data_IF_207650778374
#
_entry.id   IF_207650778374
#
_cell.length_a   1.000
_cell.length_b   1.000
_cell.length_c   1.000
_cell.angle_alpha   90.00
_cell.angle_beta   90.00
_cell.angle_gamma   90.00
#
_symmetry.space_group_name_H-M   'P 1'
#
loop_
_entity.id
_entity.type
_entity.pdbx_description
1 polymer ?
#
# COMPACT_ATOMS: atom_id res chain seq x y z
N UNK A 1 10.39 -10.84 -13.58
CA UNK A 1 11.25 -10.23 -12.31
C UNK A 1 12.34 -10.73 -11.80
N UNK A 2 13.31 -10.21 -11.94
CA UNK A 2 14.84 -10.60 -11.77
C UNK A 2 14.96 -11.40 -9.94
N UNK A 3 14.11 -10.71 -9.39
CA UNK A 3 13.81 -10.81 -8.24
C UNK A 3 12.47 -11.15 -7.18
N UNK A 4 12.23 -11.84 -6.69
CA UNK A 4 11.09 -11.94 -5.92
C UNK A 4 9.98 -10.39 -5.34
N UNK A 5 8.64 -10.08 -5.45
CA UNK A 5 8.03 -9.20 -5.24
C UNK A 5 8.51 -8.93 -4.03
N UNK A 6 8.48 -8.34 -3.21
CA UNK A 6 7.85 -8.34 -1.74
C UNK A 6 6.68 -7.63 -1.54
N UNK A 7 5.97 -8.72 -0.73
CA UNK A 7 4.36 -8.60 -0.40
C UNK A 7 3.94 -7.87 0.85
N UNK A 8 2.85 -7.02 0.48
CA UNK A 8 2.25 -6.73 1.57
C UNK A 8 0.64 -7.03 1.96
N UNK A 9 0.59 -8.02 2.06
CA UNK A 9 -0.97 -8.51 2.02
C UNK A 9 -1.98 -7.37 2.75
N UNK A 10 -2.91 -6.81 1.82
CA UNK A 10 -3.78 -5.86 1.92
C UNK A 10 -5.67 -6.25 2.59
N UNK A 11 -5.20 -7.38 2.93
CA UNK A 11 -6.68 -7.80 3.36
C UNK A 11 -7.45 -7.57 4.73
N UNK A 12 -6.70 -7.04 5.81
CA UNK A 12 -7.53 -6.10 6.70
C UNK A 12 -7.25 -4.77 6.85
N UNK A 13 -8.86 -4.46 5.66
CA UNK A 13 -8.45 -3.03 5.56
C UNK A 13 -9.96 -2.58 6.19
N UNK A 14 -10.62 -1.98 6.82
CA UNK A 14 -11.74 -1.42 7.30
C UNK A 14 -12.53 -0.44 6.06
N UNK A 15 -11.91 -0.35 4.93
CA UNK A 15 -12.65 0.30 3.78
C UNK A 15 -13.16 -1.16 2.72
N UNK A 16 -12.68 -2.42 2.96
CA UNK A 16 -13.29 -3.49 2.49
C UNK A 16 -14.59 -3.65 3.33
N UNK A 17 -15.81 -4.10 2.54
CA UNK A 17 -17.43 -3.76 3.24
C UNK A 17 -17.29 -4.70 4.11
N UNK A 18 -16.81 -6.05 3.95
CA UNK A 18 -17.48 -7.14 4.61
C UNK A 18 -16.61 -6.97 5.19
N UNK A 19 -14.95 -6.64 5.13
CA UNK A 19 -14.05 -6.89 6.71
C UNK A 19 -14.31 -5.88 7.21
N UNK A 20 -14.39 -4.17 6.75
CA UNK A 20 -14.82 -3.53 7.98
C UNK A 20 -16.24 -3.84 8.91
N UNK A 21 -17.26 -4.38 7.92
CA UNK A 21 -18.82 -4.62 8.74
C UNK A 21 -18.25 -5.63 10.08
N UNK A 22 -17.17 -6.88 10.03
CA UNK A 22 -16.76 -7.68 10.66
C UNK A 22 -15.95 -6.92 11.42
N UNK A 23 -15.08 -6.20 11.14
CA UNK A 23 -14.26 -5.72 12.28
C UNK A 23 -15.31 -4.29 13.07
N UNK A 24 -16.15 -3.94 13.28
CA UNK A 24 -17.09 -3.34 13.82
C UNK A 24 -17.51 -4.35 14.54
N UNK A 25 -18.30 -5.06 14.47
CA UNK A 25 -19.07 -5.84 15.47
C UNK A 25 -18.05 -6.42 16.33
N UNK A 26 -16.25 -6.81 16.19
CA UNK A 26 -15.24 -7.05 16.43
C UNK A 26 -15.13 -6.08 17.53
N UNK A 27 -15.55 -4.85 17.39
CA UNK A 27 -15.17 -3.49 18.17
C UNK A 27 -15.88 -3.40 19.33
N UNK A 28 -17.42 -4.21 18.85
CA UNK A 28 -18.63 -4.08 19.95
C UNK A 28 -18.24 -4.86 20.84
N UNK A 29 -17.33 -5.84 20.71
CA UNK A 29 -17.62 -7.34 21.41
C UNK A 29 -16.21 -6.66 22.83
N UNK A 30 -15.26 -5.34 22.51
CA UNK A 30 -14.46 -4.72 23.51
C UNK A 30 -13.35 -5.33 23.41
N UNK A 31 -12.39 -4.85 24.06
CA UNK A 31 -10.71 -5.06 23.87
C UNK A 31 -10.72 -6.65 24.45
N UNK A 32 -9.46 -7.09 24.19
CA UNK A 32 -9.43 -8.39 24.40
C UNK A 32 -9.66 -9.19 23.41
N UNK A 33 -10.07 -8.95 22.26
CA UNK A 33 -10.97 -9.91 21.03
C UNK A 33 -9.80 -11.16 21.39
N UNK A 34 -8.84 -10.94 20.78
CA UNK A 34 -7.64 -12.31 20.49
C UNK A 34 -7.62 -12.91 21.91
N UNK A 35 -7.81 -13.00 22.57
CA UNK A 35 -7.90 -13.82 24.12
C UNK A 35 -9.14 -14.46 24.11
N UNK A 36 -10.05 -14.16 23.76
CA UNK A 36 -11.21 -15.12 23.49
C UNK A 36 -11.39 -16.13 22.90
N UNK A 37 -11.99 -17.38 23.62
CA UNK A 37 -11.88 -18.49 23.03
C UNK A 37 -12.57 -18.51 21.38
N UNK A 38 -12.74 -19.28 20.28
CA UNK A 38 -12.82 -19.12 19.13
C UNK A 38 -14.64 -19.83 19.15
N UNK A 39 -14.99 -20.30 20.03
CA UNK A 39 -16.28 -21.57 19.87
C UNK A 39 -17.21 -20.55 21.29
N UNK A 40 -16.37 -19.51 21.56
CA UNK A 40 -17.61 -18.34 22.40
C UNK A 40 -18.23 -17.32 21.27
N UNK A 41 -19.53 -17.09 22.05
CA UNK A 41 -20.62 -16.28 20.88
C UNK A 41 -19.62 -14.88 20.45
N UNK A 42 -19.60 -14.38 19.84
CA UNK A 42 -19.09 -13.77 18.93
C UNK A 42 -17.75 -14.26 18.14
N UNK A 43 -17.41 -15.22 18.14
CA UNK A 43 -16.18 -16.18 17.49
C UNK A 43 -16.07 -16.26 15.86
N UNK A 44 -17.77 -15.86 15.08
CA UNK A 44 -17.48 -15.84 13.70
C UNK A 44 -16.90 -14.98 13.67
N UNK A 45 -16.86 -13.23 14.16
CA UNK A 45 -16.06 -12.04 13.12
C UNK A 45 -14.57 -12.13 13.77
N UNK A 46 -14.22 -13.01 15.34
CA UNK A 46 -13.30 -13.61 15.48
C UNK A 46 -12.36 -14.43 14.43
N UNK A 47 -12.97 -15.94 13.79
CA UNK A 47 -12.54 -16.67 12.97
C UNK A 47 -12.44 -15.90 11.85
N UNK A 48 -13.50 -15.23 11.13
CA UNK A 48 -13.16 -14.21 10.18
C UNK A 48 -11.56 -13.56 10.10
N UNK A 49 -11.10 -12.62 11.01
CA UNK A 49 -10.08 -11.97 10.82
C UNK A 49 -9.25 -13.39 10.93
N UNK A 50 -9.12 -13.89 11.64
CA UNK A 50 -8.03 -15.16 12.07
C UNK A 50 -7.56 -15.53 10.96
N UNK A 51 -9.02 -16.06 9.86
CA UNK A 51 -9.04 -16.62 8.59
C UNK A 51 -7.92 -15.93 7.87
N UNK A 52 -8.58 -14.38 7.54
CA UNK A 52 -7.40 -13.64 7.29
C UNK A 52 -6.38 -13.34 6.92
N UNK A 53 -5.54 -13.52 8.23
CA UNK A 53 -4.62 -13.23 8.87
C UNK A 53 -3.30 -14.86 8.29
N UNK A 54 -4.08 -15.74 8.41
CA UNK A 54 -3.55 -17.05 8.34
C UNK A 54 -3.58 -17.62 7.13
N UNK A 55 -4.52 -17.02 6.16
CA UNK A 55 -4.50 -17.07 4.41
C UNK A 55 -3.23 -16.58 3.91
N UNK A 56 -3.23 -14.88 4.68
CA UNK A 56 -2.01 -13.85 4.14
C UNK A 56 -0.67 -14.84 3.89
N UNK A 57 -0.47 -15.33 5.39
CA UNK A 57 0.82 -15.44 5.98
C UNK A 57 0.86 -16.96 5.18
N UNK A 58 0.12 -18.15 4.71
CA UNK A 58 -0.16 -19.02 4.50
C UNK A 58 0.27 -18.34 2.55
N UNK A 59 -0.56 -17.79 2.04
CA UNK A 59 0.07 -17.55 0.94
C UNK A 59 1.41 -16.94 0.49
N UNK A 60 2.19 -16.82 1.47
CA UNK A 60 3.69 -15.86 1.50
C UNK A 60 3.63 -14.25 1.60
N UNK A 61 2.78 -13.92 2.22
CA UNK A 61 2.93 -12.55 2.25
C UNK A 61 4.47 -12.07 3.41
N UNK A 62 5.01 -10.76 2.98
CA UNK A 62 6.26 -10.63 3.86
C UNK A 62 5.95 -9.71 4.48
N UNK A 63 4.77 -9.50 4.71
CA UNK A 63 4.18 -8.28 6.02
C UNK A 63 2.43 -8.05 5.69
N UNK A 64 1.80 -8.29 6.86
CA UNK A 64 0.34 -8.46 7.09
C UNK A 64 -0.02 -6.89 7.08
N UNK A 65 -0.31 -6.29 6.17
CA UNK A 65 -1.54 -4.97 6.68
C UNK A 65 -1.90 -4.89 7.46
N UNK A 66 -2.66 -3.69 8.61
CA UNK A 66 -3.69 -3.75 9.19
C UNK A 66 -4.31 -2.15 8.88
N UNK A 67 -5.13 -1.90 8.42
CA UNK A 67 -5.36 -0.70 8.31
C UNK A 67 -7.25 0.23 8.90
N UNK A 68 -7.20 0.77 9.73
CA UNK A 68 -8.03 0.92 10.23
C UNK A 68 -8.78 2.27 10.16
N UNK A 69 -8.43 3.31 9.28
CA UNK A 69 -8.84 4.82 9.10
C UNK A 69 -10.25 5.28 9.27
N UNK A 70 -11.14 4.19 8.72
CA UNK A 70 -12.36 4.18 8.35
C UNK A 70 -12.93 4.28 9.43
N UNK A 71 -12.47 3.90 10.21
CA UNK A 71 -12.98 4.05 12.18
C UNK A 71 -12.88 5.63 12.59
N UNK A 72 -11.69 6.24 12.36
CA UNK A 72 -10.41 6.96 12.48
C UNK A 72 -11.39 8.19 12.42
N UNK A 73 -12.56 8.62 11.52
CA UNK A 73 -13.10 9.80 11.31
C UNK A 73 -13.88 10.13 12.44
N UNK A 74 -14.50 9.39 12.93
CA UNK A 74 -15.76 9.59 13.94
C UNK A 74 -15.14 9.63 15.58
N UNK A 75 -13.87 8.22 15.38
CA UNK A 75 -14.07 7.58 16.77
C UNK A 75 -11.91 7.73 16.62
N UNK A 76 -11.05 8.79 16.96
CA UNK A 76 -9.77 8.38 16.75
C UNK A 76 -9.55 7.64 17.47
N UNK A 77 -10.14 7.66 19.35
CA UNK A 77 -8.94 6.57 20.07
C UNK A 77 -9.85 4.82 20.11
N UNK A 78 -11.08 4.78 19.06
CA UNK A 78 -11.33 3.23 18.76
C UNK A 78 -10.41 2.85 17.77
N UNK A 79 -10.23 3.58 17.04
CA UNK A 79 -9.20 3.21 16.06
C UNK A 79 -7.51 3.09 16.57
N UNK A 80 -7.36 4.00 17.52
CA UNK A 80 -5.70 3.36 18.29
C UNK A 80 -6.11 2.01 19.13
N UNK A 81 -7.10 2.10 20.14
CA UNK A 81 -7.24 0.44 20.72
C UNK A 81 -7.48 -0.74 19.66
N UNK A 82 -8.41 -0.66 18.70
CA UNK A 82 -8.33 -1.45 18.24
C UNK A 82 -6.95 -1.79 17.34
N UNK A 83 -6.01 -0.85 16.54
CA UNK A 83 -4.98 -1.05 16.19
C UNK A 83 -3.77 -1.97 17.24
N UNK A 84 -3.84 -1.56 18.35
CA UNK A 84 -3.64 -2.56 19.89
C UNK A 84 -4.16 -3.75 19.60
N UNK A 85 -5.29 -4.44 19.57
CA UNK A 85 -5.86 -5.65 19.43
C UNK A 85 -5.56 -6.42 17.57
N UNK A 86 -5.57 -5.99 16.96
CA UNK A 86 -5.17 -6.27 15.65
C UNK A 86 -3.36 -6.49 15.30
N UNK A 87 -2.58 -5.96 15.78
CA UNK A 87 -1.55 -6.03 16.24
C UNK A 87 -1.04 -7.41 16.99
N UNK A 88 -1.81 -7.73 17.80
CA UNK A 88 -1.22 -9.20 18.98
C UNK A 88 -2.31 -10.27 18.00
N UNK A 89 -3.30 -9.44 17.31
CA UNK A 89 -3.61 -10.78 16.09
C UNK A 89 -2.67 -11.06 15.68
N UNK A 90 -2.09 -10.70 14.85
CA UNK A 90 -1.20 -10.43 13.56
C UNK A 90 -0.16 -11.53 14.49
N UNK A 91 0.49 -11.33 15.51
CA UNK A 91 1.37 -11.51 16.06
C UNK A 91 1.82 -12.50 16.78
N UNK A 92 0.06 -12.94 17.26
CA UNK A 92 -0.84 -14.54 17.30
C UNK A 92 -1.07 -15.64 16.67
N UNK A 93 -0.98 -15.08 15.11
CA UNK A 93 -1.81 -16.01 14.01
C UNK A 93 -0.96 -15.57 12.39
N UNK A 94 0.25 -14.70 12.45
CA UNK A 94 0.56 -14.58 11.50
C UNK A 94 1.56 -15.28 11.29
N UNK A 95 1.78 -16.33 12.05
CA UNK A 95 3.20 -17.43 11.86
C UNK A 95 4.19 -16.79 11.27
N UNK A 96 4.73 -15.46 12.55
CA UNK A 96 6.07 -14.83 12.34
C UNK A 96 6.66 -14.21 11.23
N UNK A 97 5.13 -13.96 10.46
CA UNK A 97 4.99 -12.70 9.32
C UNK A 97 4.43 -11.45 10.31
N UNK A 98 5.34 -10.67 9.83
CA UNK A 98 5.89 -9.28 10.73
C UNK A 98 4.62 -8.28 9.79
N UNK A 99 3.61 -7.36 10.75
CA UNK A 99 3.06 -6.56 11.13
C UNK A 99 3.35 -5.57 10.21
N UNK A 100 2.40 -5.41 8.76
CA UNK A 100 2.33 -3.39 8.38
C UNK A 100 1.24 -2.60 9.20
N UNK A 101 1.62 -1.91 9.68
CA UNK A 101 0.89 -0.79 10.53
C UNK A 101 0.34 0.25 9.68
N UNK A 102 -1.12 0.17 9.15
CA UNK A 102 -0.92 1.58 8.21
C UNK A 102 -1.90 2.44 8.78
N UNK A 103 -1.73 3.30 8.54
CA UNK A 103 -3.02 4.51 9.28
C UNK A 103 -2.18 5.79 8.96
N UNK A 104 -3.26 6.70 8.74
CA UNK A 104 -3.13 8.19 8.47
C UNK A 104 -2.60 9.00 9.94
N UNK A 105 -2.88 8.19 11.02
CA UNK A 105 -2.50 8.98 12.31
C UNK A 105 -1.56 8.65 13.11
N UNK A 106 -0.42 9.41 13.36
CA UNK A 106 0.71 9.32 13.65
C UNK A 106 0.39 8.77 15.24
N UNK A 107 -0.85 8.48 16.18
CA UNK A 107 -1.09 7.91 17.35
C UNK A 107 -1.25 6.61 17.07
N UNK A 108 -1.91 6.21 16.01
CA UNK A 108 -2.30 4.95 15.70
C UNK A 108 -0.90 3.94 15.18
N UNK A 109 0.10 5.24 14.43
CA UNK A 109 1.02 4.37 13.76
C UNK A 109 2.12 3.86 15.35
N UNK A 110 1.99 5.08 16.14
CA UNK A 110 2.76 4.50 17.51
C UNK A 110 2.48 3.67 18.43
N UNK A 111 1.17 3.94 18.77
CA UNK A 111 0.60 2.81 19.50
C UNK A 111 0.62 1.15 18.87
N UNK A 112 0.31 0.97 17.66
CA UNK A 112 0.71 0.07 17.06
C UNK A 112 2.18 -0.51 16.66
N UNK A 113 3.22 0.19 16.76
CA UNK A 113 4.46 0.33 16.65
C UNK A 113 4.56 -0.75 18.52
N UNK A 114 4.77 0.62 19.47
CA UNK A 114 4.66 0.09 20.50
C UNK A 114 4.11 -1.58 20.88
N UNK A 115 3.32 -1.72 21.00
CA UNK A 115 2.03 -2.83 20.58
C UNK A 115 3.10 -4.24 19.95
N UNK A 116 3.74 -3.81 19.20
CA UNK A 116 4.19 -5.38 18.26
C UNK A 116 5.38 -5.35 19.34
N UNK A 117 6.57 -4.51 19.70
CA UNK A 117 7.41 -4.64 20.76
C UNK A 117 7.15 -5.64 22.11
N UNK A 118 5.98 -4.96 22.36
CA UNK A 118 5.34 -5.23 23.51
C UNK A 118 5.20 -7.04 24.47
N UNK A 119 6.36 -7.37 23.91
CA UNK A 119 6.11 -9.16 24.16
C UNK A 119 7.58 -9.69 24.41
N UNK A 120 7.62 -10.75 25.30
CA UNK A 120 8.64 -11.14 25.44
C UNK A 120 9.56 -12.40 24.17
N UNK A 121 8.78 -12.75 23.48
CA UNK A 121 8.83 -13.20 21.99
C UNK A 121 10.35 -12.51 21.35
N UNK A 122 11.02 -12.45 20.34
CA UNK A 122 11.51 -12.73 19.42
C UNK A 122 10.50 -12.12 18.25
N UNK A 123 10.37 -10.67 17.92
CA UNK A 123 9.40 -10.78 16.78
C UNK A 123 10.24 -9.83 15.48
N UNK A 124 10.01 -10.09 14.14
CA UNK A 124 10.75 -9.41 13.08
C UNK A 124 10.26 -8.05 13.22
N UNK A 125 11.03 -7.59 12.05
CA UNK A 125 10.74 -5.84 12.07
C UNK A 125 9.68 -5.70 11.59
N UNK A 126 9.04 -5.05 12.01
CA UNK A 126 7.61 -4.26 11.37
C UNK A 126 7.67 -3.35 10.21
N UNK A 127 6.63 -2.78 9.47
CA UNK A 127 6.72 -1.91 8.39
C UNK A 127 5.50 -0.85 8.81
N UNK A 128 5.85 0.16 8.88
CA UNK A 128 5.00 1.38 8.76
C UNK A 128 4.76 1.98 7.79
N UNK A 129 3.50 2.20 7.81
CA UNK A 129 2.95 3.31 6.23
C UNK A 129 1.58 3.71 6.85
N UNK A 130 1.94 5.42 7.01
CA UNK A 130 3.36 5.66 6.28
C UNK A 130 4.11 7.24 7.19
N UNK A 131 5.43 7.32 6.58
CA UNK A 131 5.90 8.43 7.01
C UNK A 131 5.78 9.38 5.42
N UNK A 132 5.52 10.61 5.70
CA UNK A 132 5.16 11.86 4.51
C UNK A 132 6.11 12.67 5.28
N UNK A 133 6.21 13.93 4.29
CA UNK A 133 7.22 15.01 4.74
C UNK A 133 7.14 15.85 5.71
N UNK A 134 5.84 15.77 6.01
CA UNK A 134 4.96 16.81 7.38
C UNK A 134 4.91 15.89 8.40
N UNK A 135 5.44 14.21 8.25
CA UNK A 135 5.17 13.73 9.65
C UNK A 135 6.49 12.76 10.12
N UNK A 136 7.46 13.24 9.00
CA UNK A 136 8.66 12.05 9.11
C UNK A 136 9.12 12.45 10.75
N UNK A 137 8.95 13.93 11.28
CA UNK A 137 9.46 14.37 12.28
C UNK A 137 8.63 13.75 13.56
N UNK A 138 8.07 13.17 13.41
CA UNK A 138 6.80 12.76 14.41
C UNK A 138 7.17 10.99 14.68
N UNK A 139 7.63 10.54 13.35
CA UNK A 139 7.58 9.14 13.34
C UNK A 139 8.82 8.66 13.55
N UNK A 140 10.03 9.23 12.63
CA UNK A 140 11.23 8.42 12.11
C UNK A 140 12.06 9.04 14.07
N UNK A 141 11.42 9.82 15.02
CA UNK A 141 12.56 9.61 15.78
C UNK A 141 12.37 8.14 16.95
N UNK A 142 11.20 7.46 16.73
CA UNK A 142 10.77 6.38 16.98
C UNK A 142 12.02 5.06 16.95
N UNK A 143 12.74 4.92 16.00
CA UNK A 143 13.53 4.58 15.05
C UNK A 143 15.07 4.01 16.93
N UNK A 144 15.15 5.38 17.59
CA UNK A 144 16.11 5.49 18.61
C UNK A 144 15.45 4.29 19.73
N UNK A 145 13.91 3.91 19.92
CA UNK A 145 13.26 2.74 20.75
C UNK A 145 13.18 1.30 19.64
N UNK A 146 12.62 1.57 18.81
CA UNK A 146 12.15 0.69 18.15
C UNK A 146 13.17 0.44 16.84
N UNK A 147 12.90 -0.98 16.31
CA UNK A 147 13.60 -1.36 15.04
C UNK A 147 12.33 -1.72 14.16
N UNK A 148 12.24 -0.85 13.12
CA UNK A 148 11.13 -0.52 11.85
C UNK A 148 11.57 -0.45 10.88
N UNK A 149 11.03 -0.92 9.27
CA UNK A 149 11.07 -0.58 8.11
C UNK A 149 10.17 0.50 7.84
N UNK A 150 9.96 1.60 7.30
CA UNK A 150 8.95 2.32 6.81
C UNK A 150 8.55 2.44 4.97
N UNK A 151 7.08 2.97 5.09
CA UNK A 151 7.09 3.61 3.65
C UNK A 151 6.82 4.69 3.28
N UNK A 152 7.79 5.15 2.74
CA UNK A 152 7.54 6.88 2.47
C UNK A 152 6.92 7.23 1.10
N UNK A 153 5.52 7.53 1.79
CA UNK A 153 4.63 8.37 0.81
C UNK A 153 4.88 9.62 0.50
N UNK A 154 4.82 9.97 -0.56
CA UNK A 154 5.39 11.04 -1.50
C UNK A 154 4.54 11.97 -1.98
N UNK A 155 3.74 12.60 -0.86
CA UNK A 155 2.94 13.08 -0.87
C UNK A 155 2.87 14.65 -0.19
N UNK A 156 2.58 15.65 -0.57
CA UNK A 156 3.30 17.25 0.40
C UNK A 156 2.05 17.60 1.11
N UNK A 157 2.31 18.07 2.13
CA UNK A 157 0.94 18.55 3.07
C UNK A 157 -0.08 19.60 2.30
N UNK A 158 -1.27 19.21 2.71
CA UNK A 158 -2.23 19.98 1.57
C UNK A 158 -2.84 19.60 0.63
N UNK A 159 -2.28 18.96 -0.42
CA UNK A 159 -2.23 18.17 -1.64
C UNK A 159 -3.33 17.24 -1.46
N UNK A 160 -4.39 17.08 -2.20
CA UNK A 160 -5.20 16.40 -2.25
C UNK A 160 -4.85 14.97 -3.16
N UNK A 161 -4.89 13.95 -2.38
CA UNK A 161 -4.22 12.65 -2.64
C UNK A 161 -5.65 11.92 -4.16
N UNK A 162 -5.92 13.13 -4.66
CA UNK A 162 -6.89 13.25 -5.86
C UNK A 162 -6.24 13.87 -7.22
N UNK A 163 -7.10 13.59 -7.78
CA UNK A 163 -6.79 14.51 -9.32
C UNK A 163 -6.56 16.13 -9.22
N UNK A 164 -6.40 16.99 -8.05
CA UNK A 164 -5.82 18.19 -8.30
C UNK A 164 -4.81 18.50 -7.45
N UNK A 165 -3.70 17.29 -6.88
CA UNK A 165 -2.52 17.15 -6.24
C UNK A 165 -1.47 16.75 -7.22
N UNK A 166 -1.45 17.72 -8.53
CA UNK A 166 -0.38 16.99 -9.52
C UNK A 166 1.54 17.21 -8.82
N UNK A 167 2.23 16.55 -8.59
CA UNK A 167 3.37 16.30 -8.28
C UNK A 167 4.12 15.71 -10.00
N UNK A 168 4.86 16.64 -10.01
CA UNK A 168 6.17 15.97 -11.06
C UNK A 168 6.68 15.34 -10.57
N UNK A 169 7.48 14.97 -11.92
CA UNK A 169 8.26 13.56 -10.93
C UNK A 169 9.34 14.13 -10.30
N UNK A 170 9.70 15.54 -10.85
CA UNK A 170 10.86 15.56 -10.16
C UNK A 170 10.56 16.42 -8.62
N UNK A 171 9.32 16.75 -8.13
CA UNK A 171 8.85 16.92 -6.78
C UNK A 171 8.62 15.97 -6.25
N UNK A 172 8.20 14.58 -7.08
CA UNK A 172 8.26 13.45 -5.91
C UNK A 172 9.91 12.79 -5.84
N UNK A 173 10.50 12.94 -6.78
CA UNK A 173 12.11 12.41 -6.61
C UNK A 173 12.56 13.65 -5.41
N UNK A 174 12.05 14.63 -5.29
CA UNK A 174 12.40 15.74 -4.10
C UNK A 174 11.85 15.53 -2.65
N UNK A 175 10.64 15.13 -2.83
CA UNK A 175 10.10 14.69 -1.67
C UNK A 175 10.75 13.28 -0.84
N UNK A 176 11.02 12.22 -1.72
CA UNK A 176 12.09 11.32 -1.61
C UNK A 176 13.63 11.74 -0.82
N UNK A 177 14.17 12.73 -1.62
CA UNK A 177 15.44 12.82 -1.11
C UNK A 177 15.64 13.21 0.23
N UNK A 178 14.10 14.19 0.44
CA UNK A 178 13.84 15.03 1.61
C UNK A 178 13.53 14.02 2.86
N UNK A 179 12.88 13.12 2.63
CA UNK A 179 12.35 11.66 3.45
C UNK A 179 13.70 10.87 3.60
N UNK A 180 14.77 10.34 2.83
CA UNK A 180 16.14 9.63 2.74
C UNK A 180 16.85 10.49 3.57
N UNK A 181 17.48 11.78 3.09
CA UNK A 181 17.90 12.48 3.61
C UNK A 181 18.14 12.88 5.42
N UNK A 182 17.00 12.61 5.73
CA UNK A 182 16.49 12.87 7.34
C UNK A 182 16.40 11.33 7.86
N UNK A 183 15.90 10.00 7.34
CA UNK A 183 15.95 8.97 7.76
C UNK A 183 16.97 8.90 7.82
N UNK A 184 18.03 8.88 7.25
CA UNK A 184 19.52 7.83 7.16
C UNK A 184 20.42 8.84 8.02
N UNK A 185 20.18 10.28 7.32
CA UNK A 185 21.38 10.76 8.06
C UNK A 185 20.95 11.30 9.83
N UNK A 186 19.99 11.62 10.08
CA UNK A 186 19.73 11.75 11.68
C UNK A 186 18.81 11.09 12.37
N UNK A 187 18.26 9.34 11.74
CA UNK A 187 17.85 8.66 12.43
C UNK A 187 18.52 6.95 12.27
N UNK A 188 20.04 7.17 11.42
CA UNK A 188 20.14 5.85 11.24
C UNK A 188 19.16 4.56 10.23
N UNK A 189 18.50 4.91 9.83
CA UNK A 189 17.55 3.84 8.96
C UNK A 189 19.20 3.65 7.65
N UNK A 190 18.98 2.17 7.28
CA UNK A 190 19.29 1.79 6.53
C UNK A 190 18.89 1.84 4.97
N UNK A 191 18.88 1.83 3.63
CA UNK A 191 18.22 2.22 2.74
C UNK A 191 17.14 0.77 2.21
N UNK A 192 17.68 0.05 2.76
CA UNK A 192 16.55 -1.91 2.61
C UNK A 192 15.33 -1.39 3.61
N UNK A 193 15.71 -0.30 4.58
CA UNK A 193 14.20 -0.13 5.24
C UNK A 193 13.36 0.78 5.31
N UNK A 194 13.49 1.51 3.43
CA UNK A 194 12.82 2.23 3.39
C UNK A 194 12.27 2.13 1.87
N UNK A 195 11.24 1.95 2.21
CA UNK A 195 9.82 1.61 0.81
C UNK A 195 9.44 3.29 0.39
N UNK A 196 9.79 3.72 -0.97
CA UNK A 196 9.27 4.96 -1.37
C UNK A 196 7.78 4.48 -2.44
N UNK A 197 6.55 5.52 -2.06
CA UNK A 197 5.70 4.50 -2.41
C UNK A 197 4.86 6.26 -3.43
N UNK A 198 5.19 6.13 -4.81
CA UNK A 198 4.82 7.12 -5.57
C UNK A 198 3.01 7.30 -5.90
N UNK A 199 2.51 6.76 -5.34
CA UNK A 199 0.72 6.82 -5.47
C UNK A 199 0.83 6.12 -6.63
N UNK A 200 -0.94 5.12 -6.18
CA UNK A 200 -1.70 4.75 -7.58
C UNK A 200 -2.95 5.33 -7.74
N UNK A 201 -2.86 5.73 -8.99
CA UNK A 201 -4.42 6.19 -9.60
C UNK A 201 -5.21 5.26 -10.14
N UNK A 202 -6.47 5.44 -9.90
CA UNK A 202 -7.63 4.46 -10.93
C UNK A 202 -7.58 4.83 -12.14
N UNK A 203 -6.79 4.13 -13.08
CA UNK A 203 -6.97 3.93 -14.64
C UNK A 203 -8.06 4.67 -15.58
N UNK A 204 -9.05 4.37 -14.42
CA UNK A 204 -10.68 5.28 -15.29
C UNK A 204 -10.82 6.23 -15.54
N UNK A 205 -9.87 6.98 -14.28
CA UNK A 205 -9.65 8.91 -14.33
C UNK A 205 -8.21 9.48 -14.54
N UNK A 206 -7.64 8.45 -14.58
CA UNK A 206 -5.82 8.94 -15.35
C UNK A 206 -5.79 9.81 -16.14
N UNK A 207 -5.99 10.44 -16.37
CA UNK A 207 -6.67 11.67 -17.65
C UNK A 207 -6.38 12.95 -16.68
N UNK A 208 -4.77 13.68 -17.52
CA UNK A 208 -4.85 14.89 -16.70
C UNK A 208 -5.70 15.66 -17.86
N UNK A 209 -6.16 16.57 -16.54
CA UNK A 209 -7.17 17.57 -17.50
C UNK A 209 -6.38 18.99 -18.02
N UNK A 210 -5.06 19.33 -18.05
CA UNK A 210 -4.41 20.22 -18.38
C UNK A 210 -3.70 19.61 -19.96
N UNK A 211 -3.17 20.26 -20.40
CA UNK A 211 -2.68 20.06 -21.98
C UNK A 211 -0.98 20.10 -21.60
N UNK A 212 -0.33 19.04 -21.78
CA UNK A 212 1.10 18.87 -21.74
C UNK A 212 1.67 18.37 -19.60
N UNK A 213 0.42 17.94 -19.28
CA UNK A 213 0.80 17.43 -17.98
C UNK A 213 0.58 15.85 -17.92
N UNK A 214 1.88 15.08 -17.55
CA UNK A 214 2.14 13.81 -17.85
C UNK A 214 0.67 13.04 -17.05
N UNK A 215 0.01 11.78 -17.32
CA UNK A 215 -0.48 10.48 -16.58
C UNK A 215 0.29 10.63 -14.98
N UNK A 216 -1.10 10.46 -13.82
CA UNK A 216 -0.41 9.57 -12.78
C UNK A 216 -0.28 8.58 -13.13
N UNK A 217 0.12 7.64 -13.25
CA UNK A 217 0.86 6.25 -13.35
C UNK A 217 2.19 6.56 -14.40
N UNK A 218 2.49 7.50 -15.64
CA UNK A 218 3.68 8.41 -15.81
C UNK A 218 4.31 8.14 -14.60
N UNK A 219 3.85 9.52 -13.81
CA UNK A 219 4.36 10.01 -13.18
C UNK A 219 4.94 9.01 -11.77
N UNK A 220 4.10 8.20 -11.41
CA UNK A 220 4.81 7.36 -10.85
C UNK A 220 5.77 6.51 -10.84
N UNK A 221 5.70 5.79 -12.30
CA UNK A 221 6.46 4.90 -12.85
C UNK A 221 7.76 5.44 -13.34
N UNK A 222 7.76 6.70 -14.24
CA UNK A 222 8.93 7.25 -14.01
C UNK A 222 9.91 7.98 -12.74
N UNK A 223 9.11 7.97 -11.50
CA UNK A 223 9.88 8.34 -10.49
C UNK A 223 10.14 7.01 -9.43
N UNK A 224 10.20 5.96 -9.82
CA UNK A 224 10.45 5.13 -9.30
C UNK A 224 11.88 4.63 -9.98
N UNK A 225 11.67 4.83 -10.97
CA UNK A 225 12.43 4.48 -12.37
C UNK A 225 13.90 5.49 -11.83
N UNK A 226 13.53 6.77 -11.50
CA UNK A 226 14.39 7.48 -10.80
C UNK A 226 15.12 7.56 -9.97
N UNK A 227 14.63 7.13 -9.07
CA UNK A 227 14.79 7.26 -7.54
C UNK A 227 15.81 5.46 -7.99
N UNK A 228 15.28 4.58 -8.55
CA UNK A 228 16.14 3.11 -8.98
C UNK A 228 17.25 2.93 -9.22
N UNK A 229 17.52 4.54 -10.52
CA UNK A 229 19.05 4.85 -11.22
C UNK A 229 19.34 5.77 -10.53
N UNK A 230 19.34 6.53 -9.52
CA UNK A 230 20.12 7.02 -8.44
C UNK A 230 20.87 5.86 -7.35
N UNK A 231 22.14 6.23 -7.97
CA UNK A 231 23.00 5.64 -6.72
C UNK A 231 23.18 5.95 -5.24
N UNK A 232 22.22 6.98 -4.93
CA UNK A 232 22.28 7.23 -3.55
C UNK A 232 21.49 6.79 -2.92
N UNK A 233 19.96 5.88 -3.64
CA UNK A 233 19.37 5.77 -3.38
C UNK A 233 19.30 3.31 -3.30
N UNK A 234 20.74 3.75 -3.56
CA UNK A 234 21.15 2.20 -3.78
C UNK A 234 20.26 1.21 -2.55
N UNK A 235 20.01 0.19 -2.55
CA UNK A 235 19.58 -0.44 -1.79
C UNK A 235 17.88 -0.24 -1.26
N UNK A 236 17.12 0.83 -1.64
CA UNK A 236 15.67 1.50 -1.31
C UNK A 236 15.20 0.76 -2.06
N UNK A 237 13.86 0.67 -1.28
CA UNK A 237 12.58 0.01 -2.20
C UNK A 237 11.84 0.66 -2.19
N UNK A 238 10.63 0.15 -3.72
CA UNK A 238 9.65 0.93 -4.01
C UNK A 238 8.65 0.09 -4.24
N UNK A 239 8.17 0.67 -3.38
CA UNK A 239 5.90 0.19 -3.15
C UNK A 239 5.00 0.83 -3.87
N UNK A 240 3.91 0.16 -4.27
CA UNK A 240 2.80 0.63 -4.74
C UNK A 240 1.51 -0.29 -3.91
N UNK A 241 0.07 0.93 -3.72
CA UNK A 241 -0.97 0.65 -3.73
C UNK A 241 -1.95 -0.03 -4.83
N UNK A 242 -1.38 -1.30 -5.20
CA UNK A 242 -2.03 -1.76 -6.54
C UNK A 242 -3.15 -1.73 -6.99
N UNK A 243 -4.22 -2.71 -5.93
CA UNK A 243 -5.24 -2.38 -5.89
C UNK A 243 -6.07 -1.16 -6.58
N UNK A 244 -5.41 -0.09 -6.25
CA UNK A 244 -6.24 1.64 -6.44
C UNK A 244 -6.26 1.39 -7.80
N UNK A 245 -5.51 0.67 -9.04
CA UNK A 245 -5.23 0.86 -10.38
C UNK A 245 -6.54 0.27 -10.87
N UNK A 246 -7.29 -0.31 -10.24
CA UNK A 246 -8.53 -0.98 -10.86
C UNK A 246 -9.96 -0.37 -10.22
N UNK A 247 -10.02 0.43 -9.30
CA UNK A 247 -11.20 1.65 -9.29
C UNK A 247 -12.39 1.39 -9.92
N UNK A 248 -13.01 1.48 -10.06
CA UNK A 248 -13.94 2.02 -11.15
C UNK A 248 -14.39 1.45 -12.35
N UNK A 249 -13.35 0.15 -12.48
CA UNK A 249 -13.08 -0.68 -13.55
C UNK A 249 -14.21 -1.48 -13.59
N UNK A 250 -14.98 -1.69 -14.85
CA UNK A 250 -16.23 -2.69 -14.89
C UNK A 250 -15.95 -4.31 -14.34
N UNK A 251 -14.38 -4.97 -14.92
CA UNK A 251 -14.34 -6.40 -14.76
C UNK A 251 -12.67 -6.45 -14.87
N UNK A 252 -12.20 -7.71 -15.42
CA UNK A 252 -11.26 -8.41 -14.98
C UNK A 252 -9.49 -7.35 -14.50
N UNK A 253 -10.19 -7.00 -13.17
CA UNK A 253 -9.24 -6.36 -11.74
C UNK A 253 -8.02 -6.85 -11.69
N UNK A 254 -8.52 -8.70 -11.26
CA UNK A 254 -7.02 -9.23 -11.21
C UNK A 254 -5.74 -9.21 -11.78
N UNK A 255 -6.38 -9.33 -13.49
CA UNK A 255 -5.65 -9.34 -14.65
C UNK A 255 -5.11 -8.18 -15.21
N UNK A 256 -5.66 -6.90 -14.87
CA UNK A 256 -5.20 -5.59 -14.89
C UNK A 256 -3.97 -5.44 -13.58
N UNK A 257 -4.13 -5.57 -12.83
CA UNK A 257 -3.57 -5.25 -11.34
C UNK A 257 -2.00 -6.40 -11.62
N UNK A 258 -1.91 -7.03 -12.34
CA UNK A 258 -1.12 -8.13 -12.85
C UNK A 258 -0.43 -7.47 -13.68
N UNK A 259 -1.19 -6.89 -14.90
CA UNK A 259 -0.12 -6.06 -15.76
C UNK A 259 0.45 -4.94 -15.61
N UNK A 260 -0.43 -3.91 -14.49
CA UNK A 260 0.22 -3.26 -13.66
C UNK A 260 1.50 -3.43 -13.05
N UNK A 261 1.90 -4.40 -12.18
CA UNK A 261 2.83 -4.72 -11.34
C UNK A 261 3.53 -5.09 -12.41
N UNK A 262 3.43 -6.02 -13.43
CA UNK A 262 4.54 -6.23 -14.25
C UNK A 262 4.94 -5.27 -14.74
N UNK A 263 4.48 -4.58 -15.68
CA UNK A 263 5.11 -2.99 -16.12
C UNK A 263 5.69 -1.66 -15.19
N UNK A 264 4.84 -2.21 -13.93
CA UNK A 264 6.02 -1.18 -12.69
C UNK A 264 7.49 -2.09 -12.49
N UNK A 265 7.46 -3.46 -12.66
CA UNK A 265 8.57 -3.56 -12.39
C UNK A 265 9.55 -3.45 -13.28
N UNK A 266 9.17 -3.11 -14.93
CA UNK A 266 10.27 -2.57 -15.88
C UNK A 266 10.98 -1.41 -15.39
N UNK A 267 10.28 -0.59 -14.59
CA UNK A 267 10.42 0.65 -14.17
C UNK A 267 11.31 0.35 -12.47
N UNK A 268 10.95 -0.76 -12.12
CA UNK A 268 12.25 -0.85 -11.19
C UNK A 268 11.40 -1.31 -9.88
N UNK A 269 9.58 -1.68 -9.84
CA UNK A 269 9.22 -1.52 -8.93
C UNK A 269 9.57 -3.21 -7.62
N UNK A 270 9.44 -3.19 -6.55
CA UNK A 270 10.04 -4.57 -5.95
C UNK A 270 9.26 -4.32 -4.97
N UNK A 271 8.06 -3.82 -4.33
CA UNK A 271 7.41 -4.32 -3.39
C UNK A 271 5.99 -3.95 -3.98
N UNK A 272 4.94 -4.08 -3.25
CA UNK A 272 3.48 -3.82 -3.72
C UNK A 272 2.79 -4.93 -2.23
N UNK A 273 1.70 -3.50 -2.24
CA UNK A 273 0.78 -3.49 -1.06
C UNK A 273 -0.54 -4.16 -2.08
N UNK A 274 -0.98 -5.67 -1.96
CA UNK A 274 -1.56 -6.31 -2.66
C UNK A 274 -2.24 -7.35 -1.69
N UNK A 275 -3.45 -7.85 -2.99
CA UNK A 275 -4.16 -9.01 -2.43
C UNK A 275 -3.47 -10.22 -2.63
N UNK A 276 -2.49 -11.23 -1.33
CA UNK A 276 -1.48 -11.97 -1.85
C UNK A 276 -2.07 -13.38 -2.58
N UNK A 277 -3.20 -13.80 -2.21
CA UNK A 277 -3.64 -14.88 -3.03
C UNK A 277 -3.61 -15.14 -4.94
N UNK A 278 -3.08 -13.87 -5.19
CA UNK A 278 -3.39 -13.26 -6.62
C UNK A 278 -2.16 -13.39 -7.08
N UNK A 279 -1.26 -13.97 -6.37
CA UNK A 279 0.68 -14.29 -6.80
C UNK A 279 1.00 -13.57 -7.97
N UNK A 280 0.76 -12.29 -7.73
CA UNK A 280 1.39 -10.96 -8.75
C UNK A 280 2.62 -11.13 -9.09
N UNK A 281 2.93 -10.64 -9.82
CA UNK A 281 4.47 -11.29 -10.43
C UNK A 281 4.69 -12.89 -11.02
N UNK A 282 4.07 -13.74 -10.50
CA UNK A 282 3.90 -15.12 -10.64
C UNK A 282 3.20 -15.63 -12.19
N UNK A 283 2.54 -14.84 -11.74
CA UNK A 283 1.76 -15.19 -13.33
C UNK A 283 1.86 -14.50 -14.71
N UNK A 284 2.31 -14.25 -15.42
CA UNK A 284 2.40 -13.76 -16.43
C UNK A 284 0.83 -13.20 -17.05
N UNK A 285 0.73 -11.89 -17.22
CA UNK A 285 -0.15 -11.12 -17.43
C UNK A 285 -0.83 -10.95 -18.85
N UNK A 286 -1.91 -10.90 -19.07
CA UNK A 286 -2.88 -10.76 -20.63
C UNK A 286 -1.99 -9.85 -20.91
N UNK A 287 -1.50 -9.87 -22.75
CA UNK A 287 -0.92 -9.01 -23.21
C UNK A 287 -1.57 -7.81 -23.89
N UNK A 288 -3.40 -8.24 -23.94
CA UNK A 288 -3.92 -6.97 -24.23
C UNK A 288 -4.49 -5.80 -22.84
N UNK A 289 -4.58 -6.10 -21.93
CA UNK A 289 -4.06 -5.86 -20.60
C UNK A 289 -3.03 -5.05 -20.22
N UNK A 290 -1.56 -5.98 -20.74
CA UNK A 290 -0.18 -5.05 -20.86
C UNK A 290 -0.56 -4.10 -21.56
N UNK A 291 -0.97 -4.09 -23.14
CA UNK A 291 -1.07 -3.11 -24.11
C UNK A 291 -1.72 -1.85 -23.19
N UNK A 292 -2.51 -1.65 -22.77
CA UNK A 292 -3.30 -1.15 -21.59
C UNK A 292 -2.76 -0.15 -20.83
N UNK A 293 -2.00 -0.94 -19.74
CA UNK A 293 -1.24 -0.40 -18.75
C UNK A 293 0.07 0.36 -19.51
N UNK A 294 0.73 -0.20 -20.14
CA UNK A 294 1.70 0.74 -20.94
C UNK A 294 1.11 1.70 -21.82
N UNK A 295 0.41 1.58 -22.29
CA UNK A 295 -0.51 3.17 -22.91
C UNK A 295 -0.02 4.72 -21.81
N UNK A 296 -0.97 4.07 -20.33
CA UNK A 296 -0.66 4.87 -19.20
C UNK A 296 0.35 5.33 -19.15
N UNK A 297 1.25 4.23 -18.86
CA UNK A 297 2.75 4.29 -18.40
C UNK A 297 3.42 5.16 -19.44
N UNK A 298 3.40 5.46 -20.22
CA UNK A 298 3.93 6.34 -21.31
C UNK A 298 2.94 7.70 -21.86
N UNK A 299 2.34 7.90 -21.05
CA UNK A 299 1.40 8.97 -21.26
C UNK A 299 1.86 10.37 -20.69
N UNK A 300 2.95 10.71 -21.29
CA UNK A 300 3.86 11.42 -21.17
C UNK A 300 3.84 13.32 -21.32
N UNK A 301 2.02 13.47 -21.64
CA UNK A 301 1.24 14.70 -21.43
C UNK A 301 1.31 15.37 -22.81
N UNK A 302 1.76 14.41 -24.00
CA UNK A 302 1.51 14.77 -25.55
C UNK A 302 0.15 14.04 -25.71
N UNK A 303 -0.56 14.98 -26.73
CA UNK A 303 -2.08 14.25 -27.07
C UNK A 303 -1.87 13.15 -27.97
N UNK A 304 -0.66 12.47 -28.12
CA UNK A 304 -1.08 11.52 -29.39
C UNK A 304 -0.76 10.42 -27.77
N UNK A 305 -0.13 10.10 -26.95
CA UNK A 305 0.12 9.52 -25.62
C UNK A 305 -1.34 9.29 -24.86
N UNK A 306 -1.95 10.48 -24.69
CA UNK A 306 -3.12 10.50 -24.14
C UNK A 306 -4.43 9.92 -24.92
N UNK A 307 -4.84 10.32 -26.07
CA UNK A 307 -5.46 9.58 -27.34
C UNK A 307 -5.37 8.10 -26.96
N UNK A 308 -3.93 7.48 -27.20
CA UNK A 308 -3.94 6.38 -27.48
C UNK A 308 -4.75 5.36 -25.70
N UNK A 309 -4.22 6.32 -24.71
CA UNK A 309 -4.46 6.15 -23.40
C UNK A 309 -6.35 5.59 -23.24
N UNK A 310 -6.33 6.64 -24.13
CA UNK A 310 -8.51 6.76 -23.83
C UNK A 310 -8.96 6.08 -25.26
N UNK A 311 -8.32 5.72 -25.89
CA UNK A 311 -8.85 4.46 -27.19
C UNK A 311 -8.88 3.75 -26.42
N UNK A 312 -7.60 3.19 -25.95
CA UNK A 312 -7.48 1.68 -25.04
C UNK A 312 -8.72 1.29 -24.35
N UNK A 313 -9.04 2.10 -23.32
CA UNK A 313 -9.39 2.40 -21.61
C UNK A 313 -11.51 2.43 -22.74
N UNK A 314 -11.38 2.66 -23.76
CA UNK A 314 -12.29 2.69 -24.26
C UNK A 314 -13.10 1.53 -25.06
N UNK A 315 -12.07 1.22 -25.32
CA UNK A 315 -12.16 -0.30 -26.04
C UNK A 315 -12.77 -1.12 -24.95
N UNK A 316 -11.42 -0.82 -23.81
CA UNK A 316 -11.57 -2.42 -22.76
C UNK A 316 -12.93 -2.13 -21.89
N UNK A 317 -13.23 -1.31 -21.80
CA UNK A 317 -15.20 -0.58 -21.00
C UNK A 317 -16.05 -1.09 -22.11
N UNK A 318 -16.22 -0.79 -23.32
CA UNK A 318 -16.71 -1.96 -24.19
C UNK A 318 -16.91 -3.08 -24.44
N UNK A 319 -16.03 -3.34 -24.43
CA UNK A 319 -15.85 -5.40 -24.26
C UNK A 319 -16.42 -5.72 -22.87
N UNK A 320 -15.90 -5.21 -21.68
CA UNK A 320 -16.29 -5.71 -20.67
C UNK A 320 -17.37 -5.09 -19.89
N UNK A 321 -18.25 -4.69 -20.42
CA UNK A 321 -20.31 -4.15 -19.74
C UNK A 321 -20.73 -5.23 -19.32
N UNK A 322 -20.66 -5.71 -18.15
CA UNK A 322 -21.74 -6.25 -17.90
C UNK A 322 -23.23 -5.94 -18.33
N UNK A 323 -23.20 -6.94 -19.52
CA UNK A 323 -24.62 -6.96 -20.41
C UNK A 323 -25.43 -5.56 -20.68
N UNK A 324 -25.08 -5.82 -22.35
CA UNK A 324 -26.10 -4.80 -22.82
C UNK A 324 -26.75 -5.84 -23.47
#
# INVERSE_FOLDING_TARGET
MKNPLITIGESIHASIPKTGTIMKQLAELGPDACSRPTCAIGSGPLNYIKGLIESQAADGADYIAVNLDAFGEDEPQLCVDMMVEYVRMVRKWGNGVPVCIDSSSNDVLTAGLKEWYNTDEQVKQPLINSVKVYTMDNILPLKKEFDFAFIGLLVSEGTPTGPGGSHSVDELYSLARRIFAKAVGEYGFTPGEIFFDSTVFPLAIDMPMEPNVPGYTYRAFETIKKIKSDAKFKGVHCSLGVSNCVRDLPARRVGICRAYVAKAAEYGLDAAIVNVAHHYGQVEPDAELMELVDAYAKMDGSAESLNKAIELMGKFCRENRKGA
#
